data_IF_560759911423
#
_entry.id   IF_560759911423
#
_cell.length_a   1.000
_cell.length_b   1.000
_cell.length_c   1.000
_cell.angle_alpha   90.00
_cell.angle_beta   90.00
_cell.angle_gamma   90.00
#
_symmetry.space_group_name_H-M   'P 1'
#
loop_
_entity.id
_entity.type
_entity.pdbx_description
1 polymer ?
#
# COMPACT_ATOMS: atom_id res chain seq x y z
N UNK A 1 -6.62 -52.43 22.38
CA UNK A 1 -7.76 -51.47 22.34
C UNK A 1 -7.59 -50.09 22.55
N UNK A 2 -8.25 -49.44 21.13
CA UNK A 2 -7.32 -48.40 20.79
C UNK A 2 -7.35 -47.20 22.03
N UNK A 3 -6.19 -46.35 22.45
CA UNK A 3 -6.16 -45.22 22.76
C UNK A 3 -6.84 -44.02 22.07
N UNK A 4 -7.80 -43.23 22.61
CA UNK A 4 -8.30 -42.31 21.88
C UNK A 4 -7.83 -41.35 21.79
N UNK A 5 -7.18 -41.16 20.02
CA UNK A 5 -6.35 -39.40 20.13
C UNK A 5 -7.03 -38.93 19.97
N UNK A 6 -7.07 -37.59 21.11
CA UNK A 6 -8.22 -36.66 20.57
C UNK A 6 -8.32 -36.16 19.14
N UNK A 7 -9.04 -36.22 18.42
CA UNK A 7 -9.76 -35.66 16.97
C UNK A 7 -9.71 -34.48 17.72
N UNK A 8 -8.52 -33.41 16.08
CA UNK A 8 -8.46 -32.05 16.01
C UNK A 8 -9.82 -31.92 15.75
N UNK A 9 -10.56 -30.92 16.56
CA UNK A 9 -12.40 -30.47 16.09
C UNK A 9 -11.44 -29.17 16.07
N UNK A 10 -11.88 -28.49 14.17
CA UNK A 10 -11.18 -27.33 13.53
C UNK A 10 -12.12 -26.07 14.17
N UNK A 11 -10.96 -25.77 15.48
CA UNK A 11 -11.86 -24.16 15.80
C UNK A 11 -11.50 -23.15 15.13
N UNK A 12 -11.36 -22.69 13.75
CA UNK A 12 -11.01 -21.58 13.18
C UNK A 12 -12.10 -21.53 11.92
N UNK A 13 -12.74 -20.37 11.78
CA UNK A 13 -13.27 -20.06 10.28
C UNK A 13 -12.87 -20.19 9.22
N UNK A 14 -11.47 -19.54 9.43
CA UNK A 14 -10.59 -19.96 8.61
C UNK A 14 -10.71 -20.96 7.53
N UNK A 15 -10.15 -22.06 8.36
CA UNK A 15 -9.97 -23.67 7.46
C UNK A 15 -10.91 -23.71 6.90
N UNK A 16 -12.04 -23.35 6.83
CA UNK A 16 -13.32 -24.31 6.45
C UNK A 16 -13.86 -23.63 5.24
N UNK A 17 -13.51 -22.56 4.50
CA UNK A 17 -13.17 -21.80 3.36
C UNK A 17 -12.62 -22.47 2.22
N UNK A 18 -11.04 -21.87 2.73
CA UNK A 18 -9.80 -22.36 1.75
C UNK A 18 -9.57 -23.69 2.18
N UNK A 19 -9.93 -24.27 2.88
CA UNK A 19 -9.85 -25.67 2.97
C UNK A 19 -11.02 -26.23 1.76
N UNK A 20 -11.99 -25.88 1.40
CA UNK A 20 -13.23 -26.04 0.71
C UNK A 20 -12.95 -26.43 -0.98
N UNK A 21 -11.98 -25.28 -1.27
CA UNK A 21 -11.06 -25.63 -2.07
C UNK A 21 -10.09 -27.03 -2.59
N UNK A 22 -10.19 -27.77 -3.39
CA UNK A 22 -9.34 -29.19 -2.80
C UNK A 22 -7.90 -29.17 -3.56
N UNK A 23 -7.80 -28.54 -4.23
CA UNK A 23 -6.22 -27.96 -4.75
C UNK A 23 -5.69 -27.79 -3.61
N UNK A 24 -6.03 -26.83 -3.18
CA UNK A 24 -5.84 -25.65 -2.20
C UNK A 24 -5.37 -26.56 -0.68
N UNK A 25 -6.19 -27.30 -0.32
CA UNK A 25 -6.51 -28.36 0.76
C UNK A 25 -5.20 -28.88 0.65
N UNK A 26 -5.00 -29.76 -0.60
CA UNK A 26 -4.22 -30.95 -1.00
C UNK A 26 -2.90 -30.52 -0.87
N UNK A 27 -2.65 -29.13 -1.37
CA UNK A 27 -1.16 -28.46 -1.44
C UNK A 27 -1.29 -28.39 0.26
N UNK A 28 -2.15 -27.83 0.61
CA UNK A 28 -1.65 -27.42 2.56
C UNK A 28 -1.22 -28.45 3.12
N UNK A 29 -1.97 -29.85 2.99
CA UNK A 29 -1.61 -31.11 3.24
C UNK A 29 -0.75 -32.01 3.28
N UNK A 30 0.03 -31.41 1.67
CA UNK A 30 1.20 -31.95 1.74
C UNK A 30 2.67 -31.16 2.61
N UNK A 31 1.98 -30.19 3.42
CA UNK A 31 2.79 -29.73 4.03
C UNK A 31 3.33 -27.88 3.29
N UNK A 32 3.12 -27.58 2.50
CA UNK A 32 3.06 -26.11 1.71
C UNK A 32 2.19 -25.30 2.56
N UNK A 33 2.86 -24.19 2.23
CA UNK A 33 2.09 -22.88 2.57
C UNK A 33 2.10 -22.02 1.76
N UNK A 34 0.70 -21.43 1.74
CA UNK A 34 0.88 -20.54 0.43
C UNK A 34 0.59 -18.50 1.49
N UNK A 35 1.61 -18.16 1.58
CA UNK A 35 1.60 -16.46 1.99
C UNK A 35 1.14 -15.90 1.45
N UNK A 36 -0.21 -16.16 1.52
CA UNK A 36 -1.44 -14.94 1.01
C UNK A 36 -1.61 -13.63 1.59
N UNK A 37 -1.59 -12.23 0.80
CA UNK A 37 -1.75 -11.04 1.26
C UNK A 37 -3.21 -10.48 1.20
N UNK A 38 -4.11 -11.45 1.80
CA UNK A 38 -5.57 -11.29 1.34
C UNK A 38 -6.23 -10.07 2.38
N UNK A 39 -6.07 -9.93 3.11
CA UNK A 39 -6.21 -8.84 4.70
C UNK A 39 -4.82 -8.01 5.34
N UNK A 40 -4.37 -7.02 4.92
CA UNK A 40 -3.85 -6.31 5.67
C UNK A 40 -4.21 -6.13 7.00
N UNK A 41 -3.78 -6.03 8.30
CA UNK A 41 -3.41 -5.42 9.28
C UNK A 41 -3.24 -4.27 8.91
N UNK A 42 -2.11 -4.09 7.98
CA UNK A 42 -1.83 -2.76 7.13
C UNK A 42 -2.87 -1.96 6.26
N UNK A 43 -3.61 -2.06 5.93
CA UNK A 43 -4.64 -1.13 5.63
C UNK A 43 -5.08 -0.29 6.40
N UNK A 44 -5.46 -0.26 7.13
CA UNK A 44 -5.45 0.68 8.69
C UNK A 44 -4.54 1.60 8.59
N UNK A 45 -3.31 1.41 9.00
CA UNK A 45 -1.69 1.61 9.23
C UNK A 45 -1.60 2.16 7.83
N UNK A 46 -1.85 1.98 6.91
CA UNK A 46 -1.08 2.70 5.49
C UNK A 46 -2.34 3.33 5.17
N UNK A 47 -3.39 3.57 5.31
CA UNK A 47 -4.29 4.33 5.14
C UNK A 47 -4.29 5.61 6.21
N UNK A 48 -3.97 5.02 7.57
CA UNK A 48 -3.85 5.58 8.51
C UNK A 48 -2.35 6.98 8.39
N UNK A 49 -1.16 5.68 7.88
CA UNK A 49 0.09 6.98 7.38
C UNK A 49 -0.10 7.71 6.42
N UNK A 50 -0.92 7.57 5.55
CA UNK A 50 -1.59 8.44 4.00
C UNK A 50 -2.46 9.46 4.42
N UNK A 51 -3.42 9.13 5.47
CA UNK A 51 -4.17 10.50 5.95
C UNK A 51 -3.12 11.45 6.94
N UNK A 52 -2.61 10.99 7.84
CA UNK A 52 -1.23 11.98 8.22
C UNK A 52 -0.41 13.18 6.97
N UNK A 53 -0.40 12.64 6.21
CA UNK A 53 -0.30 13.48 4.57
C UNK A 53 -1.28 14.83 4.22
N UNK A 54 -2.77 14.60 4.83
CA UNK A 54 -3.93 15.07 4.62
C UNK A 54 -4.61 15.43 6.46
N UNK A 55 -4.44 16.56 6.68
CA UNK A 55 -4.72 16.86 8.34
C UNK A 55 -5.78 17.11 7.87
N UNK A 56 -7.00 16.87 7.38
CA UNK A 56 -8.44 17.01 7.15
C UNK A 56 -8.83 16.28 8.97
N UNK A 57 -8.45 16.19 9.61
CA UNK A 57 -8.65 15.20 11.37
C UNK A 57 -8.03 15.50 12.13
N UNK A 58 -7.88 15.76 13.44
CA UNK A 58 -6.79 15.25 14.17
C UNK A 58 -7.41 13.92 14.67
N UNK A 59 -6.34 13.17 14.85
CA UNK A 59 -6.41 11.54 15.65
C UNK A 59 -8.30 11.09 15.01
N UNK A 60 -7.98 10.58 13.45
CA UNK A 60 -9.41 10.32 13.25
C UNK A 60 -9.81 8.13 13.80
N UNK A 61 -10.93 8.27 14.27
CA UNK A 61 -11.21 6.99 14.31
C UNK A 61 -10.84 6.00 13.05
N UNK A 62 -10.37 4.79 13.61
CA UNK A 62 -10.48 3.84 12.08
C UNK A 62 -11.33 3.97 11.16
N UNK A 63 -12.92 4.05 11.81
CA UNK A 63 -13.55 3.91 10.33
C UNK A 63 -13.71 5.40 9.43
N UNK A 64 -13.30 6.44 10.49
CA UNK A 64 -13.31 7.86 9.80
C UNK A 64 -12.42 7.80 8.82
N UNK A 65 -11.63 6.93 9.06
CA UNK A 65 -10.22 7.22 8.02
C UNK A 65 -10.78 6.80 6.67
N UNK A 66 -11.20 5.83 6.30
CA UNK A 66 -11.69 5.28 5.22
C UNK A 66 -12.88 6.91 4.28
N UNK A 67 -14.06 7.09 5.12
CA UNK A 67 -14.20 8.23 4.91
C UNK A 67 -13.83 9.46 4.39
N UNK A 68 -12.62 9.95 4.73
CA UNK A 68 -11.66 10.84 5.10
C UNK A 68 -11.20 10.80 3.31
N UNK A 69 -10.12 9.53 3.18
CA UNK A 69 -10.04 9.11 1.99
C UNK A 69 -10.49 9.37 0.82
N UNK A 70 -11.89 8.84 0.99
CA UNK A 70 -13.02 9.23 -0.01
C UNK A 70 -13.37 10.34 -0.31
N UNK A 71 -13.86 11.09 0.55
CA UNK A 71 -13.86 12.54 0.48
C UNK A 71 -12.76 13.31 -0.50
N UNK A 72 -11.45 12.83 0.27
CA UNK A 72 -10.60 13.37 -0.50
C UNK A 72 -10.29 12.99 -1.94
N UNK A 73 -10.46 11.81 -2.54
CA UNK A 73 -10.57 11.36 -3.79
C UNK A 73 -11.77 11.71 -4.30
N UNK A 74 -12.58 12.27 -3.96
CA UNK A 74 -13.44 12.93 -4.72
C UNK A 74 -13.61 14.20 -4.72
N UNK A 75 -12.81 15.37 -3.82
CA UNK A 75 -12.52 16.18 -3.72
C UNK A 75 -11.50 16.51 -4.66
N UNK A 76 -10.72 15.71 -5.26
CA UNK A 76 -9.74 16.07 -5.95
C UNK A 76 -10.40 15.69 -7.18
N UNK A 77 -10.87 14.98 -7.68
CA UNK A 77 -12.01 14.78 -8.86
C UNK A 77 -12.25 15.97 -9.63
N UNK A 78 -12.84 16.57 -8.51
CA UNK A 78 -14.21 18.27 -9.09
C UNK A 78 -12.38 18.65 -9.36
N UNK A 79 -11.66 18.65 -8.72
CA UNK A 79 -10.40 19.76 -9.08
C UNK A 79 -9.34 19.89 -9.60
N UNK A 80 -9.43 18.64 -9.80
CA UNK A 80 -8.02 17.99 -10.41
C UNK A 80 -7.49 18.85 -11.23
N UNK A 81 -8.40 18.71 -12.69
CA UNK A 81 -8.29 19.48 -14.29
C UNK A 81 -7.84 21.11 -13.66
N UNK A 82 -8.60 21.58 -13.08
CA UNK A 82 -8.15 22.93 -13.04
C UNK A 82 -6.68 23.25 -12.52
N UNK A 83 -6.55 21.97 -11.14
CA UNK A 83 -5.31 22.39 -11.03
C UNK A 83 -3.96 22.10 -12.04
N UNK A 84 -4.06 20.95 -12.59
CA UNK A 84 -3.82 20.45 -13.70
C UNK A 84 -3.12 21.72 -14.53
N UNK A 85 -4.55 22.25 -15.24
CA UNK A 85 -4.17 23.31 -16.15
C UNK A 85 -3.20 24.51 -15.50
N UNK A 86 -3.59 25.31 -14.10
CA UNK A 86 -3.05 26.15 -13.75
C UNK A 86 -1.64 25.89 -13.21
N UNK A 87 -1.17 24.84 -13.28
CA UNK A 87 0.55 24.69 -13.06
C UNK A 87 1.24 24.27 -14.46
N UNK A 88 0.48 23.88 -15.22
CA UNK A 88 1.13 23.56 -16.71
C UNK A 88 1.53 21.49 -16.23
N UNK A 89 1.62 20.81 -17.31
CA UNK A 89 1.61 19.83 -17.50
C UNK A 89 2.86 19.00 -17.16
N UNK A 90 3.75 20.24 -17.15
CA UNK A 90 5.17 20.02 -17.61
C UNK A 90 5.64 20.36 -15.83
N UNK A 91 5.03 20.48 -14.63
CA UNK A 91 5.73 21.25 -13.53
C UNK A 91 6.25 20.51 -12.64
N UNK A 92 7.60 20.33 -11.80
CA UNK A 92 7.90 19.78 -10.80
C UNK A 92 8.21 19.76 -9.54
N UNK A 93 7.35 20.98 -9.45
CA UNK A 93 8.38 21.31 -7.88
C UNK A 93 7.63 20.10 -6.66
N UNK A 94 8.49 19.43 -5.79
CA UNK A 94 8.89 18.44 -5.25
C UNK A 94 7.61 18.15 -4.12
N UNK A 95 6.70 19.59 -3.83
CA UNK A 95 5.66 19.75 -2.90
C UNK A 95 3.79 19.34 -3.63
N UNK A 96 4.20 19.76 -4.69
CA UNK A 96 3.32 19.61 -5.78
C UNK A 96 3.36 18.06 -6.28
N UNK A 97 4.15 18.16 -6.54
CA UNK A 97 4.49 16.41 -6.91
C UNK A 97 3.96 15.50 -5.33
N UNK A 98 4.23 15.73 -4.30
CA UNK A 98 4.01 14.86 -3.62
C UNK A 98 2.74 15.01 -3.17
N UNK A 99 1.38 15.97 -3.18
CA UNK A 99 0.40 15.97 -2.87
C UNK A 99 -0.14 15.56 -4.18
N UNK A 100 0.10 16.11 -5.11
CA UNK A 100 -0.52 14.73 -6.57
C UNK A 100 -0.14 13.36 -6.87
N UNK A 101 0.90 13.07 -6.17
CA UNK A 101 1.41 11.76 -6.14
C UNK A 101 -0.02 10.48 -5.18
N UNK A 102 0.19 11.86 -4.03
CA UNK A 102 -1.02 11.49 -2.96
C UNK A 102 -2.04 10.81 -3.33
N UNK A 103 -2.75 12.33 -4.25
CA UNK A 103 -4.01 12.11 -4.48
C UNK A 103 -4.54 11.34 -5.72
N UNK A 104 -3.59 11.68 -6.55
CA UNK A 104 -3.95 10.39 -7.74
C UNK A 104 -3.31 8.98 -8.07
N UNK A 105 -2.63 8.68 -7.07
CA UNK A 105 -1.78 7.54 -7.28
C UNK A 105 -2.32 6.44 -5.53
N UNK A 106 -2.04 7.27 -4.57
CA UNK A 106 -1.84 6.61 -2.89
C UNK A 106 -2.98 6.07 -2.52
N UNK A 107 -3.83 7.33 -2.65
CA UNK A 107 -5.40 7.19 -1.95
C UNK A 107 -6.39 6.19 -3.08
N UNK A 108 -6.66 6.12 -4.22
CA UNK A 108 -6.71 4.76 -4.83
C UNK A 108 -6.65 3.97 -4.64
N UNK A 109 -5.24 3.54 -4.94
CA UNK A 109 -4.42 2.07 -4.31
C UNK A 109 -5.17 1.64 -3.51
N UNK A 110 -4.88 2.59 -1.92
CA UNK A 110 -5.17 1.89 -0.78
C UNK A 110 -6.88 1.58 -0.38
N UNK A 111 -7.55 2.72 -1.04
CA UNK A 111 -8.97 2.44 -1.37
C UNK A 111 -9.30 1.02 -2.05
N UNK A 112 -8.91 0.91 -3.37
CA UNK A 112 -9.58 0.13 -4.59
C UNK A 112 -8.65 -1.60 -4.39
N UNK A 113 -7.33 -2.17 -3.43
CA UNK A 113 -6.71 -2.93 -3.71
C UNK A 113 -7.33 -4.05 -3.32
N UNK A 114 -8.28 -3.70 -2.10
CA UNK A 114 -9.02 -4.86 -1.58
C UNK A 114 -10.25 -4.52 -1.66
N UNK A 115 -10.78 -3.59 -1.91
CA UNK A 115 -12.48 -3.31 -2.02
C UNK A 115 -12.88 -3.55 -3.31
N UNK A 116 -12.15 -3.25 -4.00
CA UNK A 116 -12.38 -3.37 -5.80
C UNK A 116 -11.39 -4.90 -6.21
N UNK A 117 -10.04 -4.93 -5.80
CA UNK A 117 -9.19 -5.72 -7.16
C UNK A 117 -8.87 -7.24 -6.69
N UNK A 118 -9.35 -7.26 -5.18
CA UNK A 118 -9.29 -8.51 -4.34
C UNK A 118 -10.68 -8.76 -4.51
N UNK A 119 -11.49 -8.12 -4.30
CA UNK A 119 -13.09 -8.83 -3.89
C UNK A 119 -13.53 -9.16 -5.32
N UNK A 120 -13.14 -8.58 -6.49
CA UNK A 120 -13.65 -8.82 -8.00
C UNK A 120 -12.65 -9.55 -8.62
N UNK A 121 -11.63 -9.98 -8.05
CA UNK A 121 -11.18 -11.26 -8.69
C UNK A 121 -9.78 -10.75 -9.66
N UNK A 122 -9.48 -9.41 -10.02
CA UNK A 122 -9.00 -8.94 -10.62
C UNK A 122 -7.36 -9.46 -10.42
N UNK A 123 -7.07 -10.34 -10.93
CA UNK A 123 -5.60 -10.74 -10.37
C UNK A 123 -4.47 -9.95 -10.99
N UNK A 124 -4.52 -9.64 -12.14
CA UNK A 124 -3.31 -8.85 -12.74
C UNK A 124 -3.66 -7.57 -11.77
N UNK A 125 -4.65 -7.04 -11.53
CA UNK A 125 -4.44 -5.63 -11.18
C UNK A 125 -4.30 -5.53 -9.79
N UNK A 126 -4.51 -6.92 -8.91
CA UNK A 126 -4.60 -7.10 -7.63
C UNK A 126 -2.81 -6.94 -7.46
N UNK A 127 -2.36 -8.11 -8.04
CA UNK A 127 -0.62 -8.45 -8.27
C UNK A 127 0.13 -6.95 -8.15
N UNK A 128 -0.06 -6.44 -9.74
CA UNK A 128 0.41 -4.73 -9.65
C UNK A 128 0.14 -3.99 -8.23
N UNK A 129 -1.16 -4.14 -7.86
CA UNK A 129 -1.57 -3.34 -6.58
C UNK A 129 -0.41 -3.87 -5.11
N UNK A 130 -0.20 -4.59 -5.36
CA UNK A 130 0.94 -5.42 -4.34
C UNK A 130 2.09 -4.90 -4.38
N UNK A 131 2.55 -4.56 -5.81
CA UNK A 131 4.05 -4.38 -6.05
C UNK A 131 3.58 -2.46 -5.82
N UNK A 132 3.02 -1.79 -5.64
CA UNK A 132 2.88 -0.43 -5.49
C UNK A 132 2.63 -0.38 -4.00
N UNK A 133 1.90 -1.23 -3.11
CA UNK A 133 1.90 -1.27 -1.87
C UNK A 133 3.03 -1.43 -1.12
N UNK A 134 3.98 -2.53 -1.78
CA UNK A 134 5.09 -2.85 -1.25
C UNK A 134 6.20 -1.52 -0.93
N UNK A 135 6.32 -0.59 -2.12
CA UNK A 135 6.77 0.96 -2.73
C UNK A 135 6.03 1.83 -1.70
N UNK A 136 5.18 2.00 -1.31
CA UNK A 136 4.53 2.77 -0.23
C UNK A 136 5.40 2.29 1.49
N UNK A 137 4.85 0.51 1.30
CA UNK A 137 5.89 0.73 2.74
C UNK A 137 6.61 1.00 2.75
N UNK A 138 8.33 0.54 2.31
CA UNK A 138 9.10 0.84 1.74
C UNK A 138 9.32 1.91 1.84
N UNK A 139 8.79 3.48 1.27
CA UNK A 139 9.08 5.01 1.02
C UNK A 139 8.52 5.36 2.90
N UNK A 140 7.36 4.79 3.51
CA UNK A 140 7.40 4.81 4.66
C UNK A 140 7.59 4.30 5.73
N UNK A 141 8.83 3.44 5.55
CA UNK A 141 10.01 3.01 6.52
C UNK A 141 8.54 1.81 7.62
N UNK A 142 8.04 1.79 6.90
CA UNK A 142 6.98 0.16 7.63
C UNK A 142 8.00 -1.06 7.34
N UNK A 143 8.78 -1.02 8.34
CA UNK A 143 9.75 -2.56 8.30
C UNK A 143 8.86 -3.19 8.91
N UNK A 144 7.71 -3.25 9.88
CA UNK A 144 6.69 -4.72 9.89
C UNK A 144 5.46 -5.43 8.62
N UNK A 145 5.76 -4.07 7.42
CA UNK A 145 5.10 -4.58 6.44
C UNK A 145 5.62 -4.75 5.04
N UNK A 146 7.04 -4.95 5.47
CA UNK A 146 7.52 -4.56 3.79
C UNK A 146 8.47 -5.86 3.65
N UNK A 147 8.28 -6.90 4.45
CA UNK A 147 8.23 -8.05 4.38
C UNK A 147 7.31 -9.25 3.07
N UNK A 148 5.78 -9.24 4.04
CA UNK A 148 4.89 -9.68 3.47
C UNK A 148 4.70 -9.33 2.17
N UNK A 149 4.74 -8.72 1.77
CA UNK A 149 4.50 -8.60 -0.20
C UNK A 149 5.08 -9.56 -1.01
N UNK A 150 6.88 -8.85 -0.35
CA UNK A 150 7.94 -9.55 -1.45
C UNK A 150 7.70 -11.24 -1.27
N UNK A 151 7.39 -11.67 -0.08
CA UNK A 151 7.44 -13.48 0.03
C UNK A 151 6.49 -13.78 -0.68
N UNK A 152 5.02 -13.13 -1.13
CA UNK A 152 4.10 -13.52 -1.66
C UNK A 152 4.67 -13.25 -3.10
N UNK A 153 4.84 -12.16 -3.64
CA UNK A 153 5.37 -11.86 -5.40
C UNK A 153 6.46 -12.53 -5.29
N UNK A 154 7.38 -13.22 -4.23
CA UNK A 154 8.40 -14.96 -4.61
C UNK A 154 7.75 -15.87 -4.95
N UNK A 155 6.60 -16.05 -4.42
CA UNK A 155 5.82 -17.44 -4.20
C UNK A 155 5.26 -17.52 -5.75
N UNK A 156 4.92 -16.34 -6.04
CA UNK A 156 3.80 -16.11 -7.18
C UNK A 156 4.28 -16.47 -8.32
N UNK A 157 6.05 -15.70 -8.65
CA UNK A 157 6.59 -15.70 -9.70
C UNK A 157 7.62 -17.32 -9.57
N UNK A 158 7.65 -17.58 -8.13
CA UNK A 158 8.10 -19.06 -8.49
C UNK A 158 7.27 -20.15 -9.17
N UNK A 159 5.96 -20.05 -8.81
CA UNK A 159 4.84 -21.21 -9.35
C UNK A 159 4.80 -20.62 -11.09
N UNK A 160 4.81 -19.31 -11.04
CA UNK A 160 4.95 -19.10 -12.83
C UNK A 160 5.78 -19.52 -13.30
N UNK A 161 7.32 -19.45 -12.80
CA UNK A 161 8.55 -19.95 -13.43
C UNK A 161 8.11 -22.08 -13.50
N UNK A 162 7.88 -22.51 -12.42
CA UNK A 162 7.22 -23.80 -12.61
C UNK A 162 6.33 -24.46 -12.85
N UNK A 163 5.11 -23.42 -13.62
CA UNK A 163 3.92 -23.64 -14.22
C UNK A 163 3.17 -24.45 -13.39
N UNK A 164 3.56 -23.83 -12.01
CA UNK A 164 2.78 -24.58 -10.82
C UNK A 164 1.40 -24.67 -10.52
N UNK A 165 0.24 -25.38 -10.88
CA UNK A 165 -1.37 -25.63 -11.37
C UNK A 165 -1.93 -24.68 -9.95
N UNK A 166 -1.19 -24.68 -8.82
CA UNK A 166 -1.62 -23.74 -7.76
C UNK A 166 -1.85 -22.13 -7.93
N UNK A 167 -1.34 -21.76 -8.99
CA UNK A 167 -1.26 -20.13 -9.96
C UNK A 167 -2.41 -20.19 -9.92
N UNK A 168 -3.08 -20.97 -11.15
CA UNK A 168 -4.30 -21.04 -11.54
C UNK A 168 -5.43 -21.09 -10.90
N UNK A 169 -5.00 -21.86 -10.01
CA UNK A 169 -6.29 -22.06 -9.22
C UNK A 169 -6.37 -20.40 -7.62
N UNK A 170 -5.40 -20.02 -7.76
CA UNK A 170 -5.38 -18.71 -6.59
C UNK A 170 -6.15 -17.99 -7.59
N UNK A 171 -5.59 -17.64 -8.87
CA UNK A 171 -6.38 -16.57 -9.87
C UNK A 171 -7.90 -16.56 -10.31
N UNK A 172 -8.22 -17.79 -10.27
CA UNK A 172 -9.77 -18.29 -10.30
C UNK A 172 -10.46 -18.04 -8.97
N UNK A 173 -9.60 -18.49 -7.74
CA UNK A 173 -10.67 -18.25 -6.12
C UNK A 173 -9.88 -17.28 -5.56
N UNK A 174 -9.54 -16.29 -6.16
CA UNK A 174 -8.89 -14.98 -5.05
C UNK A 174 -9.53 -14.78 -4.04
N UNK A 175 -10.93 -14.04 -4.62
CA UNK A 175 -11.69 -13.66 -3.30
C UNK A 175 -12.31 -14.63 -2.63
N UNK A 176 -11.84 -15.92 -2.95
CA UNK A 176 -12.48 -17.20 -1.54
C UNK A 176 -11.06 -17.31 -0.28
N UNK A 177 -10.12 -16.56 -0.89
CA UNK A 177 -9.27 -16.52 -0.22
C UNK A 177 -9.18 -15.43 1.41
N UNK A 178 -10.31 -14.75 1.34
CA UNK A 178 -10.13 -13.51 2.03
C UNK A 178 -10.17 -14.30 3.37
N UNK A 179 -10.02 -12.86 4.58
CA UNK A 179 -10.02 -13.48 5.73
C UNK A 179 -11.62 -12.57 6.53
N UNK A 180 -12.17 -12.12 5.70
CA UNK A 180 -13.68 -11.27 6.04
C UNK A 180 -14.38 -12.29 6.35
N UNK A 181 -14.76 -13.43 6.24
CA UNK A 181 -15.56 -14.62 7.39
C UNK A 181 -14.68 -14.68 9.00
N UNK A 182 -13.78 -15.12 9.03
CA UNK A 182 -13.25 -15.16 10.51
C UNK A 182 -13.46 -13.20 10.91
N UNK A 183 -12.95 -12.12 10.25
CA UNK A 183 -13.27 -10.83 10.78
C UNK A 183 -14.88 -10.95 11.36
N UNK A 184 -15.61 -11.43 10.46
CA UNK A 184 -17.04 -11.17 10.75
C UNK A 184 -17.64 -12.12 11.90
N UNK A 185 -16.79 -13.32 11.96
CA UNK A 185 -16.68 -14.28 13.31
C UNK A 185 -16.63 -13.99 14.45
N UNK A 186 -15.30 -13.47 14.27
CA UNK A 186 -15.07 -12.57 15.58
C UNK A 186 -15.76 -11.41 15.78
N UNK A 187 -15.90 -10.92 15.31
CA UNK A 187 -16.96 -9.50 15.07
C UNK A 187 -18.50 -9.91 15.87
N UNK A 188 -18.78 -11.22 15.49
CA UNK A 188 -20.16 -12.11 15.91
C UNK A 188 -19.59 -12.11 17.74
N UNK A 189 -18.66 -12.87 17.78
CA UNK A 189 -18.28 -13.35 18.89
C UNK A 189 -18.12 -11.67 20.36
N UNK A 190 -17.59 -11.35 19.80
CA UNK A 190 -17.23 -9.62 20.32
C UNK A 190 -18.38 -9.40 20.94
N UNK A 191 -19.46 -9.44 19.67
CA UNK A 191 -20.85 -8.31 20.15
C UNK A 191 -21.63 -9.49 21.56
N UNK A 192 -21.62 -10.46 21.16
CA UNK A 192 -22.55 -11.61 21.93
C UNK A 192 -21.57 -11.88 23.60
N UNK A 193 -20.32 -11.45 24.13
CA UNK A 193 -19.67 -11.62 24.82
C UNK A 193 -19.27 -10.32 25.57
N UNK A 194 -19.56 -10.16 26.54
CA UNK A 194 -19.33 -8.62 27.71
C UNK A 194 -17.24 -9.20 28.46
N UNK A 195 -17.08 -8.25 29.17
CA UNK A 195 -15.81 -8.15 29.73
C UNK A 195 -15.77 -9.16 31.11
N UNK A 196 -16.69 -9.73 30.99
CA UNK A 196 -16.92 -11.02 32.10
C UNK A 196 -17.40 -12.31 32.02
N UNK A 197 -17.62 -12.44 30.23
CA UNK A 197 -18.16 -13.39 30.14
C UNK A 197 -17.18 -14.68 30.30
N UNK A 198 -17.39 -15.69 31.08
CA UNK A 198 -16.65 -16.81 30.98
C UNK A 198 -15.94 -17.49 29.88
N UNK A 199 -14.75 -18.62 30.25
CA UNK A 199 -14.73 -19.25 28.44
C UNK A 199 -15.49 -20.24 28.12
N UNK A 200 -16.36 -20.77 28.95
CA UNK A 200 -17.18 -21.63 28.28
C UNK A 200 -18.20 -21.04 28.01
N UNK A 201 -18.42 -20.30 27.83
CA UNK A 201 -19.94 -19.30 27.78
C UNK A 201 -19.07 -18.80 26.01
N UNK A 202 -18.19 -18.17 26.27
CA UNK A 202 -17.25 -18.28 24.87
C UNK A 202 -17.27 -18.80 23.71
N UNK A 203 -16.80 -20.08 24.60
CA UNK A 203 -16.97 -21.50 23.61
C UNK A 203 -18.05 -22.19 22.97
N UNK A 204 -19.16 -22.01 24.11
CA UNK A 204 -20.52 -22.24 23.42
C UNK A 204 -21.15 -21.16 22.32
N UNK A 205 -20.85 -19.98 22.33
CA UNK A 205 -21.33 -18.74 21.64
C UNK A 205 -20.90 -19.13 19.98
N UNK A 206 -18.85 -19.11 20.02
CA UNK A 206 -18.37 -19.55 19.12
C UNK A 206 -18.91 -21.08 18.25
N UNK A 207 -19.33 -21.83 18.80
CA UNK A 207 -19.98 -23.13 18.57
C UNK A 207 -21.50 -22.57 17.77
N UNK A 208 -22.16 -21.81 18.68
CA UNK A 208 -23.38 -21.69 18.31
C UNK A 208 -23.34 -20.60 16.39
N UNK A 209 -22.63 -19.28 16.74
CA UNK A 209 -22.33 -18.74 15.45
C UNK A 209 -21.85 -19.43 14.06
N UNK A 210 -20.86 -20.78 14.56
CA UNK A 210 -20.26 -21.47 13.21
C UNK A 210 -21.30 -22.82 13.31
N UNK A 211 -22.51 -22.90 13.54
CA UNK A 211 -23.48 -23.78 13.49
C UNK A 211 -24.39 -23.25 12.26
N UNK A 212 -24.28 -22.21 12.71
CA UNK A 212 -25.06 -20.72 11.78
C UNK A 212 -24.43 -20.75 10.65
N UNK A 213 -23.25 -20.27 10.58
CA UNK A 213 -22.65 -20.43 9.15
C UNK A 213 -22.71 -21.97 8.03
N UNK A 214 -22.65 -23.12 8.81
CA UNK A 214 -22.90 -23.90 8.23
C UNK A 214 -24.64 -24.00 7.46
N UNK A 215 -25.29 -23.57 7.83
CA UNK A 215 -26.99 -23.43 6.98
C UNK A 215 -26.53 -22.17 6.60
N UNK A 216 -25.47 -22.02 5.96
CA UNK A 216 -24.90 -20.69 4.01
C UNK A 216 -26.61 -19.83 4.25
N UNK A 217 -28.04 -19.86 4.24
CA UNK A 217 -28.88 -18.68 4.01
C UNK A 217 -28.86 -18.07 5.66
N UNK A 218 -28.83 -18.61 6.29
CA UNK A 218 -29.41 -17.59 7.85
C UNK A 218 -28.37 -17.36 8.44
N UNK A 219 -26.81 -17.03 7.89
CA UNK A 219 -25.87 -16.28 8.09
C UNK A 219 -25.96 -15.11 7.38
N UNK A 220 -25.93 -14.98 5.97
CA UNK A 220 -25.92 -13.79 5.23
C UNK A 220 -27.31 -13.30 5.19
N UNK A 221 -28.24 -13.50 5.43
CA UNK A 221 -29.42 -13.18 5.79
C UNK A 221 -29.97 -12.60 6.97
N UNK A 222 -29.05 -13.03 8.30
CA UNK A 222 -29.02 -12.23 9.14
C UNK A 222 -27.91 -11.15 9.43
N UNK A 223 -26.94 -11.29 8.33
CA UNK A 223 -26.35 -9.77 7.73
C UNK A 223 -27.20 -9.13 6.80
N UNK A 224 -27.86 -9.08 5.83
CA UNK A 224 -28.80 -7.88 5.07
C UNK A 224 -29.92 -7.58 5.72
N UNK A 225 -30.36 -8.50 6.83
CA UNK A 225 -31.72 -8.08 7.59
C UNK A 225 -31.21 -7.50 8.67
N UNK A 226 -30.13 -7.43 9.74
CA UNK A 226 -29.65 -7.02 10.74
C UNK A 226 -28.71 -5.81 10.81
N UNK A 227 -28.36 -5.37 9.98
CA UNK A 227 -27.21 -4.21 9.55
C UNK A 227 -27.66 -3.08 9.93
N UNK A 228 -27.64 -2.93 11.42
CA UNK A 228 -27.87 -1.05 12.15
C UNK A 228 -26.78 -0.64 12.01
N UNK A 229 -25.81 -1.34 10.69
CA UNK A 229 -24.49 -0.77 10.37
C UNK A 229 -24.87 0.22 8.98
N UNK A 230 -25.73 0.02 9.15
CA UNK A 230 -26.13 1.03 7.54
C UNK A 230 -27.13 2.45 7.81
N UNK A 231 -27.17 2.91 9.11
CA UNK A 231 -27.59 4.13 9.44
C UNK A 231 -26.31 4.44 8.83
N UNK A 232 -25.23 5.04 7.87
CA UNK A 232 -24.31 6.07 7.99
C UNK A 232 -24.77 7.43 8.71
N UNK A 233 -24.21 8.20 9.25
CA UNK A 233 -24.23 8.88 10.40
C UNK A 233 -24.44 10.05 9.20
N UNK A 234 -23.69 10.03 8.32
CA UNK A 234 -23.60 10.83 7.49
C UNK A 234 -25.01 10.55 5.87
N UNK A 235 -25.20 11.66 5.93
CA UNK A 235 -26.16 11.83 4.64
C UNK A 235 -25.75 12.10 2.90
N UNK A 236 -26.49 11.71 2.23
CA UNK A 236 -25.76 12.21 0.58
C UNK A 236 -25.29 13.81 1.03
N UNK A 237 -26.32 14.95 1.58
CA UNK A 237 -25.84 16.05 1.82
C UNK A 237 -24.60 16.39 2.52
N UNK A 238 -24.43 15.97 3.40
CA UNK A 238 -23.52 15.85 4.25
C UNK A 238 -22.24 15.43 3.71
N UNK A 239 -21.88 14.04 2.98
CA UNK A 239 -21.07 13.82 2.23
C UNK A 239 -20.70 14.98 0.91
N UNK A 240 -21.40 15.28 0.56
CA UNK A 240 -21.04 16.23 -0.83
C UNK A 240 -20.86 18.02 -0.09
N UNK A 241 -21.32 18.07 1.31
CA UNK A 241 -20.76 19.17 1.90
C UNK A 241 -19.32 18.80 2.47
N UNK A 242 -18.87 17.78 3.18
CA UNK A 242 -17.48 17.74 3.50
C UNK A 242 -16.60 17.40 1.94
N UNK A 243 -17.06 16.84 1.32
CA UNK A 243 -15.83 16.81 -0.31
C UNK A 243 -15.89 18.71 -0.56
N UNK A 244 -16.95 19.51 -0.40
CA UNK A 244 -16.70 20.84 -0.73
C UNK A 244 -15.75 21.26 -0.13
N UNK A 245 -15.47 21.24 1.15
CA UNK A 245 -14.99 21.73 1.97
C UNK A 245 -13.42 21.28 1.98
N UNK A 246 -13.45 19.94 1.79
CA UNK A 246 -12.13 18.97 1.39
C UNK A 246 -11.51 19.81 0.28
N UNK A 247 -12.34 20.11 -1.05
CA UNK A 247 -12.00 20.82 -2.23
C UNK A 247 -10.98 21.87 -2.07
N UNK A 248 -11.94 23.02 -1.15
CA UNK A 248 -11.29 24.15 -0.58
C UNK A 248 -10.03 24.00 -0.29
N UNK A 249 -10.20 23.34 0.99
CA UNK A 249 -8.67 22.63 1.99
C UNK A 249 -7.65 22.47 0.58
N UNK A 250 -7.91 21.82 -0.29
CA UNK A 250 -7.01 20.96 -1.33
C UNK A 250 -6.56 22.39 -2.04
N UNK A 251 -7.53 23.10 -2.86
CA UNK A 251 -6.97 24.67 -3.64
C UNK A 251 -6.65 25.60 -2.87
N UNK A 252 -6.43 25.83 -1.39
CA UNK A 252 -5.49 26.29 -0.11
C UNK A 252 -4.21 25.53 -0.51
N UNK A 253 -4.19 24.21 -0.42
CA UNK A 253 -2.89 23.97 -0.24
C UNK A 253 -1.50 24.35 -1.89
N UNK A 254 -2.94 23.85 -2.66
CA UNK A 254 -2.23 23.92 -4.48
C UNK A 254 -2.03 25.61 -4.42
N UNK A 255 -2.79 27.06 -3.96
CA UNK A 255 -2.79 27.83 -4.35
C UNK A 255 -1.65 28.47 -3.26
N UNK A 256 -0.90 27.82 -2.23
CA UNK A 256 0.31 28.40 -1.46
C UNK A 256 1.40 28.06 -2.26
N UNK A 257 1.58 26.38 -3.00
CA UNK A 257 2.70 26.14 -3.55
C UNK A 257 2.71 26.91 -4.80
N UNK A 258 1.24 27.15 -5.79
CA UNK A 258 1.67 27.93 -6.62
C UNK A 258 1.98 29.50 -6.22
N UNK A 259 1.82 30.16 -5.00
CA UNK A 259 2.27 31.28 -5.04
C UNK A 259 3.59 31.08 -4.55
N UNK A 260 4.06 30.16 -4.02
CA UNK A 260 5.64 30.61 -3.50
C UNK A 260 6.18 29.73 -4.45
N UNK A 261 6.10 29.25 -5.75
CA UNK A 261 6.69 29.09 -6.72
C UNK A 261 6.70 29.93 -8.18
N UNK A 262 5.86 30.64 -8.55
CA UNK A 262 5.62 31.33 -9.76
C UNK A 262 5.99 33.00 -8.77
N UNK A 263 5.15 33.21 -7.39
CA UNK A 263 5.54 34.68 -7.03
C UNK A 263 6.83 34.88 -6.73
N UNK A 264 6.79 34.29 -5.65
CA UNK A 264 8.54 33.99 -4.58
C UNK A 264 9.52 33.65 -5.74
N UNK A 265 9.45 32.94 -6.53
CA UNK A 265 10.53 32.10 -7.47
C UNK A 265 11.09 31.17 -6.43
N UNK A 266 10.96 30.50 -5.60
CA UNK A 266 11.17 29.77 -5.24
C UNK A 266 10.96 28.13 -4.93
N UNK A 267 11.00 27.47 -5.65
CA UNK A 267 11.02 25.77 -6.25
C UNK A 267 11.13 25.58 -4.96
N UNK A 268 10.75 23.70 -4.45
CA UNK A 268 11.57 23.06 -3.91
C UNK A 268 12.76 22.31 -4.16
N UNK A 269 14.07 22.37 -4.47
CA UNK A 269 15.18 22.10 -4.97
C UNK A 269 15.70 21.20 -4.15
N UNK A 270 16.22 20.03 -4.76
CA UNK A 270 16.94 18.94 -4.09
C UNK A 270 18.14 18.57 -4.62
N UNK A 271 19.52 18.83 -3.85
CA UNK A 271 20.34 18.83 -4.62
C UNK A 271 20.88 17.42 -4.90
N UNK A 272 21.15 16.61 -6.12
CA UNK A 272 22.43 15.67 -6.11
C UNK A 272 23.65 15.30 -5.58
N UNK A 273 24.39 14.84 -4.67
CA UNK A 273 25.29 15.14 -4.14
C UNK A 273 26.21 14.93 -5.57
N UNK A 274 27.27 15.80 -5.74
CA UNK A 274 28.12 15.70 -6.73
C UNK A 274 29.03 14.64 -6.44
N UNK A 275 29.19 13.67 -6.91
CA UNK A 275 30.05 12.34 -7.06
C UNK A 275 31.69 12.91 -7.20
N UNK A 276 31.90 13.43 -6.04
CA UNK A 276 33.48 13.73 -6.28
C UNK A 276 34.15 12.62 -5.94
N UNK A 277 34.86 11.68 -6.75
CA UNK A 277 35.50 10.29 -6.43
C UNK A 277 36.69 10.35 -5.71
N UNK A 278 37.04 10.97 -4.02
CA UNK A 278 37.90 10.92 -3.57
C UNK A 278 37.95 11.22 -2.08
N UNK A 279 37.63 9.99 -1.44
CA UNK A 279 38.26 10.15 -0.41
C UNK A 279 37.49 8.56 0.41
N UNK A 280 38.71 7.82 0.50
CA UNK A 280 38.50 6.52 1.22
C UNK A 280 38.52 7.00 2.76
N UNK A 281 37.77 6.87 3.99
CA UNK A 281 37.94 6.81 5.31
C UNK A 281 37.14 5.46 5.48
N UNK A 282 37.36 4.04 5.89
CA UNK A 282 36.11 3.37 6.41
C UNK A 282 36.48 4.00 7.66
N UNK A 283 34.68 3.73 8.17
CA UNK A 283 34.62 4.58 9.47
C UNK A 283 33.28 3.82 9.50
N UNK A 284 32.40 3.62 11.12
CA UNK A 284 31.38 2.73 11.03
C UNK A 284 30.36 3.67 10.31
N UNK A 285 29.73 3.74 9.62
CA UNK A 285 28.62 4.51 9.47
C UNK A 285 27.17 4.90 10.07
N UNK A 286 27.55 5.63 10.74
CA UNK A 286 25.96 6.43 11.70
C UNK A 286 25.16 6.75 10.23
N UNK A 287 24.13 6.15 10.37
CA UNK A 287 23.43 6.81 9.32
C UNK A 287 22.99 8.29 9.43
N UNK A 288 23.21 8.42 8.12
CA UNK A 288 22.97 9.95 8.14
C UNK A 288 21.92 10.54 8.44
N UNK A 289 21.69 11.22 9.45
CA UNK A 289 20.39 12.09 9.94
C UNK A 289 19.78 12.50 8.67
N UNK A 290 18.52 11.83 8.01
CA UNK A 290 17.76 12.64 6.91
C UNK A 290 17.53 13.74 7.45
N UNK A 291 17.71 14.61 6.65
CA UNK A 291 17.83 16.09 6.39
C UNK A 291 15.89 16.44 6.28
N UNK A 292 15.44 16.94 7.09
CA UNK A 292 14.33 17.21 7.48
C UNK A 292 13.78 18.36 6.14
N UNK A 293 12.55 18.17 5.83
CA UNK A 293 12.26 19.43 4.63
C UNK A 293 10.77 20.10 5.17
N UNK A 294 10.74 21.66 4.44
CA UNK A 294 9.31 21.67 4.96
C UNK A 294 8.57 21.64 3.64
N UNK A 295 7.24 20.63 3.95
CA UNK A 295 5.98 20.99 3.23
C UNK A 295 4.97 22.01 3.90
N UNK A 296 5.29 23.09 3.62
CA UNK A 296 4.49 23.97 4.33
C UNK A 296 3.17 24.27 4.15
N UNK A 297 2.29 23.97 2.63
CA UNK A 297 1.34 24.10 1.94
C UNK A 297 0.30 22.48 2.33
N UNK A 298 1.08 21.45 2.76
CA UNK A 298 0.75 20.28 3.55
C UNK A 298 0.86 20.15 4.97
N UNK A 299 1.33 21.46 5.49
CA UNK A 299 1.44 21.18 6.99
C UNK A 299 1.71 20.63 7.75
N UNK A 300 3.03 19.99 6.63
CA UNK A 300 4.07 19.24 7.63
C UNK A 300 5.72 20.09 8.32
N UNK A 301 5.64 20.68 8.68
CA UNK A 301 7.10 20.99 8.89
C UNK A 301 8.45 20.48 9.07
N UNK A 302 8.15 19.46 9.68
CA UNK A 302 9.43 17.87 9.50
C UNK A 302 8.55 16.88 8.29
N UNK A 303 9.15 17.02 6.93
CA UNK A 303 8.97 16.03 6.54
C UNK A 303 10.42 15.32 5.93
N UNK A 304 10.13 14.08 5.42
CA UNK A 304 11.67 13.35 4.97
C UNK A 304 11.18 12.59 3.88
N UNK A 305 12.68 12.92 2.75
CA UNK A 305 12.36 12.01 1.20
C UNK A 305 11.52 11.11 1.28
N UNK A 306 10.98 10.33 2.24
CA UNK A 306 9.97 9.40 2.52
C UNK A 306 8.75 9.48 2.10
N UNK A 307 8.53 10.85 2.18
CA UNK A 307 7.28 11.63 2.26
C UNK A 307 7.01 12.23 0.82
N UNK A 308 7.72 12.25 -0.25
CA UNK A 308 7.62 12.28 -1.62
C UNK A 308 7.71 11.88 -2.70
N UNK A 309 7.48 12.34 -3.78
CA UNK A 309 7.37 10.78 -4.83
C UNK A 309 8.84 10.09 -4.93
N UNK A 310 8.72 9.01 -5.47
CA UNK A 310 9.41 7.92 -5.38
C UNK A 310 10.92 8.00 -5.82
N UNK A 311 10.80 9.39 -6.95
CA UNK A 311 11.79 9.81 -7.94
C UNK A 311 12.67 10.47 -6.51
N UNK A 312 12.62 11.15 -5.78
CA UNK A 312 12.94 12.30 -4.81
C UNK A 312 13.89 10.96 -3.84
N UNK A 313 13.81 10.06 -3.88
CA UNK A 313 14.54 8.94 -3.18
C UNK A 313 15.11 8.14 -3.43
N UNK A 314 15.20 8.82 -4.89
CA UNK A 314 16.65 7.80 -5.94
C UNK A 314 17.72 8.81 -5.80
N UNK A 315 18.97 8.43 -6.25
CA UNK A 315 20.14 9.14 -6.21
C UNK A 315 19.68 10.21 -7.11
N UNK A 316 19.36 10.32 -8.61
CA UNK A 316 19.26 11.37 -9.71
C UNK A 316 17.36 12.14 -9.29
N UNK A 317 17.86 13.04 -8.16
CA UNK A 317 16.32 14.05 -8.00
C UNK A 317 15.43 14.18 -9.19
N UNK A 318 14.25 14.15 -9.40
CA UNK A 318 13.58 15.12 -10.62
C UNK A 318 14.22 16.67 -10.24
N UNK A 319 14.35 17.04 -11.49
CA UNK A 319 15.14 18.37 -11.48
C UNK A 319 13.98 19.44 -11.57
N UNK A 320 13.52 20.40 -11.09
CA UNK A 320 12.32 20.95 -11.53
C UNK A 320 12.82 22.36 -13.08
N UNK A 321 14.58 22.06 -13.53
CA UNK A 321 14.59 23.02 -14.09
C UNK A 321 15.17 22.10 -15.25
N UNK A 322 15.13 21.13 -15.47
CA UNK A 322 15.60 20.18 -16.86
C UNK A 322 13.78 19.75 -16.76
N UNK A 323 13.77 19.74 -18.69
CA UNK A 323 13.05 19.00 -19.25
C UNK A 323 12.67 17.42 -19.31
N UNK A 324 13.97 17.15 -19.27
CA UNK A 324 14.41 15.36 -19.31
C UNK A 324 15.75 14.98 -18.01
N UNK A 325 15.21 13.83 -17.32
CA UNK A 325 16.26 14.17 -16.00
C UNK A 325 16.91 12.79 -16.73
N UNK A 326 16.86 12.54 -18.01
CA UNK A 326 17.90 11.61 -18.27
C UNK A 326 19.25 12.53 -18.61
N UNK A 327 20.44 11.72 -17.73
CA UNK A 327 21.65 12.13 -17.59
C UNK A 327 22.45 12.48 -19.58
N UNK A 328 22.14 12.10 -20.02
CA UNK A 328 22.57 11.90 -21.26
C UNK A 328 21.74 12.05 -22.57
N UNK A 329 20.60 12.68 -22.22
CA UNK A 329 18.89 13.20 -23.25
C UNK A 329 20.07 13.62 -24.31
N UNK A 330 20.27 12.68 -25.95
CA UNK A 330 20.39 13.15 -27.10
C UNK A 330 19.73 14.47 -27.68
N UNK A 331 18.71 14.83 -27.29
CA UNK A 331 18.08 16.37 -27.06
C UNK A 331 18.74 17.57 -26.97
N UNK A 332 18.81 17.93 -28.03
CA UNK A 332 19.74 19.53 -27.67
C UNK A 332 18.79 20.14 -28.42
N UNK A 333 18.16 21.22 -27.94
CA UNK A 333 17.35 22.69 -28.22
C UNK A 333 18.09 23.29 -29.43
N UNK A 334 17.46 24.08 -29.98
CA UNK A 334 16.06 24.50 -30.20
C UNK A 334 14.99 24.30 -31.14
N UNK A 335 15.05 23.23 -31.57
CA UNK A 335 14.57 23.07 -33.19
C UNK A 335 13.22 21.63 -32.74
N UNK A 336 13.22 21.07 -32.33
CA UNK A 336 11.84 19.72 -31.72
C UNK A 336 11.16 19.70 -30.38
N UNK A 337 10.19 20.12 -30.96
CA UNK A 337 9.40 19.71 -29.47
C UNK A 337 8.83 18.46 -28.82
N UNK A 338 9.81 17.60 -28.73
CA UNK A 338 9.90 16.43 -28.52
C UNK A 338 8.68 16.15 -27.26
N UNK A 339 7.45 15.75 -27.39
CA UNK A 339 6.33 15.55 -26.03
C UNK A 339 6.69 15.48 -24.84
N UNK A 340 7.13 16.03 -23.47
CA UNK A 340 7.47 15.60 -22.26
C UNK A 340 6.40 14.81 -21.58
N UNK A 341 7.10 13.45 -20.91
CA UNK A 341 6.12 13.40 -20.26
C UNK A 341 6.99 13.17 -18.60
N UNK A 342 5.84 13.26 -17.27
CA UNK A 342 6.20 13.51 -16.55
C UNK A 342 5.24 12.41 -15.65
N UNK A 343 6.49 11.43 -15.19
CA UNK A 343 5.65 9.82 -14.62
C UNK A 343 5.54 9.93 -12.93
N UNK A 344 4.56 9.69 -12.65
CA UNK A 344 4.36 9.50 -11.08
C UNK A 344 5.12 9.55 -9.90
N UNK A 345 6.23 8.99 -10.20
CA UNK A 345 7.71 8.90 -9.57
C UNK A 345 8.28 10.71 -9.69
N UNK A 346 7.83 11.38 -10.24
CA UNK A 346 8.25 12.79 -10.41
C UNK A 346 9.07 12.81 -11.49
N UNK A 347 9.79 12.00 -11.82
CA UNK A 347 11.31 12.20 -13.40
C UNK A 347 9.94 12.55 -14.27
N UNK A 348 10.36 13.19 -15.50
CA UNK A 348 10.20 13.58 -16.62
C UNK A 348 11.30 13.57 -17.95
N UNK A 349 10.42 12.94 -18.98
CA UNK A 349 11.52 12.12 -19.83
C UNK A 349 10.87 12.62 -21.31
N UNK A 350 11.85 13.44 -22.51
CA UNK A 350 10.97 13.47 -23.45
C UNK A 350 10.64 11.89 -23.96
N UNK A 351 9.06 11.66 -24.71
CA UNK A 351 8.02 10.60 -24.75
C UNK A 351 9.41 9.82 -25.90
N UNK A 352 10.51 10.13 -26.73
CA UNK A 352 11.51 9.35 -27.58
C UNK A 352 12.31 9.01 -26.66
N UNK A 353 12.77 9.48 -25.30
CA UNK A 353 13.92 8.68 -24.27
C UNK A 353 13.45 7.76 -23.57
N UNK A 354 11.89 8.43 -23.25
CA UNK A 354 11.25 7.21 -22.66
C UNK A 354 10.96 5.78 -23.14
N UNK A 355 10.42 5.91 -24.41
CA UNK A 355 10.05 5.17 -25.38
C UNK A 355 12.05 4.07 -25.49
N UNK A 356 12.80 4.79 -25.58
CA UNK A 356 14.15 4.20 -25.65
C UNK A 356 14.52 3.60 -24.32
N UNK A 357 14.01 3.91 -23.46
CA UNK A 357 14.08 2.83 -22.07
C UNK A 357 13.13 2.15 -21.81
N UNK A 358 12.43 1.39 -22.74
CA UNK A 358 11.70 0.37 -22.46
C UNK A 358 10.15 0.74 -21.65
N UNK A 359 10.04 2.65 -21.99
CA UNK A 359 8.69 2.92 -20.95
C UNK A 359 9.51 2.78 -19.34
N UNK A 360 10.40 2.63 -19.23
CA UNK A 360 10.42 2.32 -17.34
C UNK A 360 11.62 3.84 -16.77
N UNK A 361 11.17 4.47 -15.87
CA UNK A 361 11.87 5.29 -15.43
C UNK A 361 13.18 4.64 -14.47
N UNK A 362 14.18 4.51 -15.53
CA UNK A 362 15.73 3.97 -15.19
C UNK A 362 16.38 4.16 -13.54
N UNK A 363 15.91 5.18 -13.14
CA UNK A 363 16.16 5.87 -11.60
C UNK A 363 15.66 5.06 -10.64
N UNK A 364 14.18 5.19 -10.82
CA UNK A 364 13.65 4.49 -10.16
C UNK A 364 13.65 2.86 -10.49
N UNK A 365 13.90 2.05 -11.22
CA UNK A 365 14.13 0.52 -11.55
C UNK A 365 15.78 -0.01 -10.78
N UNK A 366 16.55 1.20 -10.98
CA UNK A 366 17.62 0.87 -10.42
C UNK A 366 17.53 1.05 -8.71
N UNK A 367 16.97 2.20 -8.09
CA UNK A 367 16.51 2.13 -6.68
C UNK A 367 15.74 1.27 -6.54
N UNK A 368 14.70 0.78 -6.63
CA UNK A 368 13.72 -0.57 -6.07
C UNK A 368 14.65 -1.53 -6.55
N UNK A 369 14.99 -1.93 -7.30
CA UNK A 369 15.88 -3.51 -7.85
C UNK A 369 16.94 -3.44 -6.18
N UNK A 370 17.68 -2.36 -5.89
CA UNK A 370 18.80 -2.42 -4.71
C UNK A 370 17.70 -2.92 -3.30
N UNK A 371 16.65 -2.45 -3.75
CA UNK A 371 15.74 -2.40 -2.42
C UNK A 371 15.19 -3.54 -1.87
N UNK A 372 14.62 -3.90 -3.45
CA UNK A 372 14.16 -5.70 -3.32
C UNK A 372 15.58 -6.46 -2.71
N UNK A 373 16.57 -6.43 -3.16
CA UNK A 373 17.97 -6.99 -2.97
C UNK A 373 18.20 -6.85 -1.67
N UNK A 374 18.19 -5.94 -0.77
CA UNK A 374 18.04 -5.77 0.50
C UNK A 374 17.00 -6.63 1.38
N UNK A 375 16.22 -5.87 0.82
CA UNK A 375 14.81 -6.58 1.51
C UNK A 375 15.45 -8.11 1.72
N UNK A 376 15.03 -8.92 0.56
CA UNK A 376 15.77 -10.52 0.24
C UNK A 376 16.72 -11.15 1.32
N UNK A 377 18.19 -9.95 0.77
CA UNK A 377 19.07 -10.45 2.03
C UNK A 377 18.49 -10.46 3.61
N UNK A 378 17.91 -9.61 3.71
CA UNK A 378 17.55 -9.54 5.29
C UNK A 378 16.40 -10.58 5.80
N UNK A 379 15.79 -10.83 5.00
CA UNK A 379 14.99 -11.95 5.12
C UNK A 379 15.55 -13.18 5.14
N UNK A 380 16.39 -13.48 4.08
CA UNK A 380 17.37 -14.89 3.92
C UNK A 380 18.11 -14.83 5.46
N UNK A 381 19.05 -13.65 6.14
CA UNK A 381 19.13 -13.85 7.28
C UNK A 381 18.83 -13.83 8.52
N UNK A 382 17.43 -13.49 8.44
CA UNK A 382 16.56 -14.03 9.42
C UNK A 382 15.93 -15.34 9.46
N UNK A 383 15.75 -15.55 8.11
CA UNK A 383 15.60 -17.08 8.01
C UNK A 383 16.55 -18.47 8.72
N UNK A 384 17.93 -18.02 8.50
CA UNK A 384 18.96 -18.72 9.04
C UNK A 384 18.89 -18.89 10.28
N UNK A 385 18.90 -17.40 11.01
CA UNK A 385 18.85 -17.55 12.46
C UNK A 385 17.76 -17.91 13.07
N UNK A 386 16.83 -18.54 12.61
CA UNK A 386 15.55 -18.90 13.05
C UNK A 386 15.83 -20.23 12.96
N UNK A 387 16.62 -21.01 12.18
CA UNK A 387 16.90 -22.48 12.18
C UNK A 387 18.18 -22.62 12.91
N UNK A 388 19.49 -21.96 13.60
CA UNK A 388 20.08 -21.93 14.68
C UNK A 388 19.62 -21.78 15.77
N UNK A 389 18.67 -20.58 16.19
CA UNK A 389 17.60 -20.84 17.46
C UNK A 389 16.99 -22.44 17.54
N UNK A 390 16.38 -23.21 16.63
CA UNK A 390 15.52 -24.42 16.72
C UNK A 390 16.73 -25.59 16.81
N UNK A 391 17.91 -25.51 16.17
CA UNK A 391 18.95 -26.35 16.75
C UNK A 391 19.27 -26.21 18.07
N UNK A 392 19.80 -25.27 18.76
CA UNK A 392 20.06 -24.91 19.77
C UNK A 392 18.98 -25.89 21.11
N UNK A 393 17.24 -25.15 20.66
CA UNK A 393 16.32 -25.76 21.61
C UNK A 393 16.03 -27.19 21.23
N UNK A 394 16.70 -28.09 20.03
CA UNK A 394 16.54 -29.31 20.55
C UNK A 394 17.73 -30.59 20.64
N UNK A 395 18.75 -29.62 21.35
CA UNK A 395 20.18 -30.07 22.42
C UNK A 395 19.73 -29.42 23.12
N UNK A 396 18.85 -28.66 23.91
CA UNK A 396 18.12 -29.03 25.50
C UNK A 396 17.32 -30.06 25.54
#
# INVERSE_FOLDING_TARGET
MSQNVPTYVPTVPRTTLVTSIPSIRQYIERGHMIPLVADWPGQIHLRTAILRYLPLAQTPKPWHINLLLEISRSAWQEISKAVKEKFGSLYKDAEYLALKDLLDNSIPLVLDIYAVFFRSGDYNTYLESCFHVWTLFFRFSRKNYTKAPVMFLSDIFYWESTNHPILEVIKAELPKLSDATVEIFHSFLRRSTQKHTEAKQIINHGRFINQLHLDGNRFKEKFAHTSTWAAYEYSARDISNLTKKCACFLLHCFSEIYIRVFHHKSPLIFSSPIINSSSKKKGKAKEKSEESISLTAMKMPEAHLSHLSLGFNTLHKPDPFRYCDLTNCPVFFPINPNPIRILACGHSYHESCYASNDFKCLYCLAFLQDRVDKHVQSLLESLRDLNKKKKEKIKE
#
